data_IF_594644592389
#
_entry.id   IF_594644592389
#
_cell.length_a   1.000
_cell.length_b   1.000
_cell.length_c   1.000
_cell.angle_alpha   90.00
_cell.angle_beta   90.00
_cell.angle_gamma   90.00
#
_symmetry.space_group_name_H-M   'P 1'
#
loop_
_entity.id
_entity.type
_entity.pdbx_description
1 polymer ?
#
# COMPACT_ATOMS: atom_id res chain seq x y z
N UNK A 1 -2.72 6.67 19.20
CA UNK A 1 -3.00 7.70 18.24
C UNK A 1 -3.38 7.61 16.75
N UNK A 2 -2.68 6.04 16.39
CA UNK A 2 -3.14 6.06 14.55
C UNK A 2 -4.57 4.84 15.14
N UNK A 3 -4.90 4.20 16.36
CA UNK A 3 -6.03 3.23 16.46
C UNK A 3 -6.90 4.22 17.07
N UNK A 4 -6.66 5.10 17.77
CA UNK A 4 -7.95 6.13 18.37
C UNK A 4 -8.57 6.86 16.84
N UNK A 5 -7.95 6.99 15.95
CA UNK A 5 -8.38 7.29 14.90
C UNK A 5 -9.29 6.38 13.56
N UNK A 6 -8.82 5.58 14.08
CA UNK A 6 -9.81 3.98 13.64
C UNK A 6 -10.61 3.78 14.36
N UNK A 7 -10.74 3.58 15.57
CA UNK A 7 -11.75 3.40 16.06
C UNK A 7 -12.88 4.63 16.31
N UNK A 8 -12.36 5.87 16.43
CA UNK A 8 -13.15 7.08 15.95
C UNK A 8 -14.59 7.06 14.84
N UNK A 9 -13.67 6.64 13.53
CA UNK A 9 -14.21 6.99 11.74
C UNK A 9 -15.22 5.38 12.30
N UNK A 10 -15.01 4.18 12.89
CA UNK A 10 -15.56 3.11 13.24
C UNK A 10 -16.90 3.42 14.09
N UNK A 11 -16.54 4.26 14.86
CA UNK A 11 -17.56 4.46 15.76
C UNK A 11 -18.53 5.79 14.89
N UNK A 12 -18.04 6.93 14.39
CA UNK A 12 -18.50 7.39 13.53
C UNK A 12 -19.49 6.99 12.49
N UNK A 13 -19.10 5.90 11.70
CA UNK A 13 -19.66 5.39 10.58
C UNK A 13 -20.79 4.36 10.88
N UNK A 14 -20.27 3.56 12.32
CA UNK A 14 -21.48 2.92 12.69
C UNK A 14 -22.58 3.98 13.17
N UNK A 15 -22.67 4.62 13.76
CA UNK A 15 -23.74 5.91 14.54
C UNK A 15 -24.54 6.61 13.59
N UNK A 16 -23.80 6.77 11.96
CA UNK A 16 -24.37 7.42 10.92
C UNK A 16 -24.97 6.24 10.25
N UNK A 17 -24.17 5.14 9.69
CA UNK A 17 -24.96 3.96 8.73
C UNK A 17 -25.96 3.86 9.26
N UNK A 18 -26.14 3.15 11.17
CA UNK A 18 -27.07 2.62 11.36
C UNK A 18 -28.47 3.38 11.31
N UNK A 19 -28.80 4.53 11.69
CA UNK A 19 -30.01 5.13 12.02
C UNK A 19 -30.29 5.70 10.17
N UNK A 20 -29.70 5.86 9.51
CA UNK A 20 -29.62 6.42 7.72
C UNK A 20 -30.56 4.96 7.61
N UNK A 21 -29.69 3.53 7.49
CA UNK A 21 -30.24 2.53 7.23
C UNK A 21 -31.80 2.44 7.64
N UNK A 22 -31.95 2.33 9.06
CA UNK A 22 -33.01 2.09 9.81
C UNK A 22 -34.36 3.39 8.92
N UNK A 23 -34.09 4.31 9.49
CA UNK A 23 -34.82 5.39 8.96
C UNK A 23 -35.04 5.08 7.19
N UNK A 24 -34.34 4.75 6.65
CA UNK A 24 -34.58 4.54 4.99
C UNK A 24 -35.51 3.40 4.87
N UNK A 25 -35.47 2.47 5.88
CA UNK A 25 -36.16 1.11 6.07
C UNK A 25 -37.62 1.33 6.05
N UNK A 26 -37.47 1.99 6.65
CA UNK A 26 -39.18 2.29 7.86
C UNK A 26 -39.71 3.18 6.90
N UNK A 27 -38.92 4.33 6.07
CA UNK A 27 -39.91 5.50 4.71
C UNK A 27 -40.23 5.00 3.63
N UNK A 28 -39.17 3.54 3.31
CA UNK A 28 -39.65 3.15 1.70
C UNK A 28 -39.92 2.03 1.57
N UNK A 29 -39.94 1.10 2.74
CA UNK A 29 -40.00 -0.21 3.02
C UNK A 29 -39.66 -0.42 1.87
N UNK A 30 -38.19 -0.28 1.38
CA UNK A 30 -37.56 -1.03 1.05
C UNK A 30 -36.34 -1.96 1.26
N UNK A 31 -36.16 -2.67 1.52
CA UNK A 31 -34.56 -3.43 2.17
C UNK A 31 -33.31 -3.54 1.09
N UNK A 32 -33.37 -2.41 0.20
CA UNK A 32 -31.34 -1.98 -0.59
C UNK A 32 -31.13 -1.04 1.01
N UNK A 33 -31.54 -0.06 1.86
CA UNK A 33 -31.22 0.39 3.19
C UNK A 33 -30.47 -0.50 4.16
N UNK A 34 -30.56 -2.25 3.84
CA UNK A 34 -30.46 -2.82 5.09
C UNK A 34 -29.11 -3.72 4.26
N UNK A 35 -28.58 -3.19 2.97
CA UNK A 35 -27.36 -3.49 2.76
C UNK A 35 -26.36 -2.54 3.30
N UNK A 36 -27.01 -1.10 3.97
CA UNK A 36 -26.12 -0.37 4.36
C UNK A 36 -25.21 -0.51 5.45
N UNK A 37 -26.21 -1.56 6.01
CA UNK A 37 -25.50 -2.19 7.48
C UNK A 37 -23.95 -3.09 7.41
N UNK A 38 -24.01 -3.58 5.92
CA UNK A 38 -22.71 -3.82 5.73
C UNK A 38 -21.20 -2.76 5.70
N UNK A 39 -21.24 -1.41 5.65
CA UNK A 39 -20.69 -0.52 5.71
C UNK A 39 -19.69 -0.50 6.93
N UNK A 40 -20.34 -0.59 8.16
CA UNK A 40 -19.47 -0.92 9.39
C UNK A 40 -18.69 -2.00 9.18
N UNK A 41 -18.97 -2.98 8.94
CA UNK A 41 -18.43 -4.12 8.95
C UNK A 41 -17.03 -3.92 8.19
N UNK A 42 -17.01 -3.47 7.06
CA UNK A 42 -15.83 -3.55 5.93
C UNK A 42 -14.82 -1.99 6.88
N UNK A 43 -15.28 -1.61 7.55
CA UNK A 43 -14.47 -0.35 8.32
C UNK A 43 -14.32 -1.34 10.01
N UNK A 44 -14.62 -2.07 10.16
CA UNK A 44 -14.08 -3.19 10.91
C UNK A 44 -13.01 -4.01 10.58
N UNK A 45 -12.60 -4.45 9.38
CA UNK A 45 -11.35 -4.98 8.96
C UNK A 45 -10.11 -3.73 8.46
N UNK A 46 -10.45 -2.30 8.57
CA UNK A 46 -9.48 -1.82 7.82
C UNK A 46 -8.39 -1.13 9.21
N UNK A 47 -8.69 -1.41 10.43
CA UNK A 47 -7.73 -1.27 11.31
C UNK A 47 -6.93 -2.46 11.27
N UNK A 48 -7.39 -3.92 11.20
CA UNK A 48 -6.69 -4.70 11.58
C UNK A 48 -5.76 -4.85 10.39
N UNK A 49 -5.46 -4.73 9.23
CA UNK A 49 -4.75 -4.69 7.95
C UNK A 49 -3.62 -3.95 8.42
N UNK A 50 -3.60 -2.69 9.38
CA UNK A 50 -2.89 -1.61 9.86
C UNK A 50 -2.13 -1.72 10.78
N UNK A 51 -2.48 -2.88 12.08
CA UNK A 51 -1.36 -2.78 12.86
C UNK A 51 -0.44 -3.69 12.38
N UNK A 52 0.27 -3.22 11.45
CA UNK A 52 1.79 -3.48 11.33
C UNK A 52 2.62 -2.52 11.46
N UNK A 53 4.04 -3.45 13.05
CA UNK A 53 4.67 -2.71 13.03
C UNK A 53 5.94 -2.01 12.01
N UNK A 54 5.44 -0.81 12.73
CA UNK A 54 6.56 0.32 11.91
C UNK A 54 8.44 0.27 11.67
N UNK A 55 8.55 -0.75 12.51
CA UNK A 55 10.15 -1.41 12.55
C UNK A 55 9.84 -2.03 11.70
N UNK A 56 9.07 -3.11 11.08
CA UNK A 56 8.91 -4.23 10.72
C UNK A 56 8.81 -3.49 9.42
N UNK A 57 7.88 -2.48 8.64
CA UNK A 57 7.84 -1.26 7.99
C UNK A 57 9.12 -0.97 7.19
N UNK A 58 9.49 -0.41 8.33
CA UNK A 58 10.95 0.31 7.90
C UNK A 58 12.37 -0.67 7.37
N UNK A 59 12.26 -1.34 7.67
CA UNK A 59 13.31 -2.38 7.55
C UNK A 59 13.34 -3.37 6.23
N UNK A 60 11.70 -3.93 5.91
CA UNK A 60 11.32 -3.86 4.56
C UNK A 60 11.63 -2.85 3.25
N UNK A 61 11.08 -1.97 3.80
CA UNK A 61 11.83 -0.47 2.89
C UNK A 61 13.11 -0.38 2.73
N UNK A 62 13.97 -0.58 3.54
CA UNK A 62 15.03 -0.30 3.54
C UNK A 62 15.78 -1.70 2.60
N UNK A 63 15.30 -3.02 2.56
CA UNK A 63 15.82 -4.14 1.55
C UNK A 63 15.20 -3.71 0.41
N UNK A 64 14.01 -3.15 0.11
CA UNK A 64 13.43 -2.53 -0.97
C UNK A 64 14.36 -1.51 -1.90
N UNK A 65 14.76 -0.52 -1.07
CA UNK A 65 15.80 0.26 -1.57
C UNK A 65 17.24 -0.21 -1.91
N UNK A 66 18.16 -1.09 -0.60
CA UNK A 66 18.99 -1.52 -0.99
C UNK A 66 19.98 -2.03 -2.27
N UNK A 67 19.18 -2.65 -3.29
CA UNK A 67 19.86 -3.67 -4.50
C UNK A 67 19.96 -2.25 -5.43
N UNK A 68 19.43 -1.26 -5.18
CA UNK A 68 19.47 0.62 -5.77
C UNK A 68 20.70 0.65 -5.53
N UNK A 69 20.65 0.75 -3.79
CA UNK A 69 21.78 1.66 -3.29
C UNK A 69 23.30 0.98 -3.57
N UNK A 70 23.40 -0.71 -4.06
CA UNK A 70 24.32 -1.10 -3.94
C UNK A 70 24.73 -0.82 -5.38
N UNK A 71 23.89 -1.38 -6.17
CA UNK A 71 24.40 -0.93 -7.46
C UNK A 71 25.35 0.99 -8.00
N UNK A 72 24.55 1.79 -6.84
CA UNK A 72 25.36 3.55 -6.76
C UNK A 72 26.53 2.93 -6.19
N UNK A 73 26.70 2.24 -4.85
CA UNK A 73 28.02 1.69 -4.34
C UNK A 73 28.90 1.22 -5.74
N UNK A 74 28.30 0.26 -6.10
CA UNK A 74 29.54 -0.29 -7.55
C UNK A 74 29.83 0.49 -8.20
N UNK A 75 28.98 1.57 -9.02
CA UNK A 75 29.93 2.33 -9.80
C UNK A 75 30.40 3.07 -9.10
N UNK A 76 30.15 3.78 -8.07
CA UNK A 76 31.33 4.88 -6.91
C UNK A 76 32.72 4.15 -6.61
N UNK A 77 32.50 2.32 -6.71
CA UNK A 77 33.76 2.08 -6.31
C UNK A 77 34.72 1.57 -7.48
N UNK A 78 33.89 1.39 -8.79
CA UNK A 78 34.41 1.42 -9.75
C UNK A 78 35.48 2.21 -10.15
N UNK A 79 34.58 3.98 -10.08
CA UNK A 79 35.23 5.50 -9.99
C UNK A 79 36.53 5.03 -8.35
N UNK A 80 36.77 4.37 -7.76
CA UNK A 80 37.76 4.75 -6.99
C UNK A 80 36.89 5.41 -5.84
N UNK A 81 36.16 5.64 -5.91
CA UNK A 81 35.60 6.16 -4.24
C UNK A 81 35.00 4.87 -3.34
N UNK A 82 35.56 5.38 -2.11
CA UNK A 82 34.86 4.16 -1.18
C UNK A 82 33.37 4.36 -0.60
N UNK A 83 33.13 3.38 -0.16
CA UNK A 83 31.54 2.55 0.04
C UNK A 83 30.96 3.80 0.96
N UNK A 84 31.64 4.22 1.74
CA UNK A 84 31.39 6.20 2.92
C UNK A 84 30.62 7.00 2.02
N UNK A 85 31.50 7.64 0.69
CA UNK A 85 31.16 8.40 -0.14
C UNK A 85 29.65 7.65 -0.75
N UNK A 86 29.35 6.50 -1.22
CA UNK A 86 28.45 6.36 -1.60
C UNK A 86 26.88 6.54 -0.22
N UNK A 87 27.39 6.37 1.04
CA UNK A 87 26.09 6.67 1.86
C UNK A 87 26.52 8.23 2.30
N UNK A 88 27.26 9.43 2.28
CA UNK A 88 27.60 10.08 2.08
C UNK A 88 26.47 10.76 0.85
N UNK A 89 26.40 10.76 -0.77
CA UNK A 89 25.75 11.07 -1.66
C UNK A 89 24.52 10.55 -1.33
N UNK A 90 23.47 9.49 -0.60
CA UNK A 90 22.49 9.06 -0.58
C UNK A 90 22.00 9.60 0.54
N UNK A 91 22.57 10.34 1.26
CA UNK A 91 21.99 10.96 2.65
C UNK A 91 21.45 12.13 2.38
N UNK A 92 21.81 12.97 1.07
CA UNK A 92 21.31 13.94 0.68
C UNK A 92 20.74 14.12 -0.40
N UNK A 93 20.02 12.86 -0.84
CA UNK A 93 19.17 12.59 -2.23
C UNK A 93 17.83 11.96 -1.22
N UNK A 94 16.93 12.63 -2.37
CA UNK A 94 15.31 12.70 -1.59
C UNK A 94 14.74 10.96 -2.16
N UNK A 95 15.65 10.61 -2.69
CA UNK A 95 15.24 9.43 -3.41
C UNK A 95 14.49 8.14 -3.22
N UNK A 96 16.12 7.87 -1.49
CA UNK A 96 15.80 6.73 -0.82
C UNK A 96 15.06 7.50 0.37
N UNK A 97 13.96 7.04 0.77
CA UNK A 97 13.68 7.51 2.35
C UNK A 97 14.25 6.50 3.20
N UNK A 98 14.02 5.67 3.45
CA UNK A 98 14.69 4.34 4.30
C UNK A 98 16.30 4.29 4.42
N UNK A 99 16.56 3.98 3.13
CA UNK A 99 18.56 4.53 2.59
C UNK A 99 18.79 5.65 3.55
N UNK A 100 18.20 6.90 3.41
CA UNK A 100 18.93 8.00 4.10
C UNK A 100 19.19 8.50 5.24
N UNK A 101 17.77 7.79 6.27
CA UNK A 101 17.68 7.49 7.31
C UNK A 101 18.85 7.16 8.00
N UNK A 102 19.04 5.76 7.71
CA UNK A 102 20.50 4.99 7.62
C UNK A 102 21.93 5.61 7.57
N UNK A 103 21.70 6.15 6.25
CA UNK A 103 23.07 7.06 5.66
C UNK A 103 23.51 8.19 6.62
N UNK A 104 22.25 8.59 7.04
CA UNK A 104 22.44 9.95 7.63
C UNK A 104 23.06 9.39 9.14
N UNK A 105 22.56 8.42 9.86
CA UNK A 105 23.20 8.03 10.96
C UNK A 105 24.70 7.60 10.72
N UNK A 106 24.63 6.66 9.90
CA UNK A 106 26.45 6.38 9.14
C UNK A 106 27.45 8.01 9.38
N UNK A 107 27.07 8.48 8.35
CA UNK A 107 27.71 9.84 8.58
C UNK A 107 27.61 10.87 9.44
N UNK A 108 26.75 10.78 9.88
CA UNK A 108 26.65 11.20 11.55
C UNK A 108 28.03 10.79 12.50
N UNK A 109 27.56 9.70 12.30
CA UNK A 109 28.83 8.70 13.05
C UNK A 109 30.48 8.85 13.27
N UNK A 110 30.85 9.61 11.29
CA UNK A 110 31.80 9.38 11.20
C UNK A 110 32.30 11.41 11.06
N UNK A 111 31.43 11.94 10.51
CA UNK A 111 31.60 13.40 10.53
C UNK A 111 31.68 14.15 12.39
N UNK A 112 30.59 14.07 12.88
CA UNK A 112 30.32 14.03 13.78
C UNK A 112 31.07 13.67 15.06
N UNK A 113 31.24 12.70 15.08
CA UNK A 113 32.12 11.77 16.14
C UNK A 113 33.75 11.46 15.96
N UNK A 114 34.04 11.80 14.86
CA UNK A 114 35.19 11.68 14.11
C UNK A 114 35.46 9.69 14.13
N UNK A 115 34.74 8.93 14.26
CA UNK A 115 35.12 7.94 13.97
C UNK A 115 35.47 7.00 12.88
N UNK A 116 36.57 6.21 12.46
CA UNK A 116 36.49 5.84 11.40
C UNK A 116 35.62 4.73 10.50
N UNK A 117 35.28 5.65 9.06
CA UNK A 117 34.18 5.00 8.33
C UNK A 117 34.25 3.50 8.70
N UNK A 118 35.24 2.63 8.15
CA UNK A 118 34.97 0.92 8.46
C UNK A 118 34.29 1.00 9.87
N UNK A 119 35.17 1.16 10.68
CA UNK A 119 33.91 0.95 12.25
C UNK A 119 32.67 1.38 12.46
N UNK A 120 32.59 2.76 12.03
CA UNK A 120 31.34 3.22 11.23
C UNK A 120 30.38 2.15 11.07
N UNK A 121 30.37 1.96 9.82
CA UNK A 121 30.27 0.58 9.23
C UNK A 121 30.00 -1.03 10.04
N UNK A 122 30.87 -0.92 10.83
CA UNK A 122 31.23 -2.48 10.98
C UNK A 122 29.99 -2.35 12.76
N UNK A 123 30.14 -1.25 13.02
CA UNK A 123 29.29 -1.17 14.49
C UNK A 123 27.95 -0.82 14.01
N UNK A 124 27.41 -0.44 12.72
CA UNK A 124 25.84 0.08 12.17
C UNK A 124 25.23 -1.45 12.14
N UNK A 125 26.37 -2.50 11.22
CA UNK A 125 26.39 -3.62 10.71
C UNK A 125 26.08 -4.47 11.87
N UNK A 126 26.24 -4.79 13.48
CA UNK A 126 26.57 -5.16 14.43
C UNK A 126 25.08 -4.93 15.05
N UNK A 127 24.77 -3.99 15.06
CA UNK A 127 23.10 -2.87 15.64
C UNK A 127 22.27 -3.53 15.16
N UNK A 128 22.43 -3.51 13.56
CA UNK A 128 21.04 -3.60 13.25
C UNK A 128 20.53 -4.65 13.26
N UNK A 129 19.02 -4.72 13.19
CA UNK A 129 17.90 -5.84 13.07
C UNK A 129 17.38 -6.14 11.79
N UNK A 130 18.07 -5.60 10.67
CA UNK A 130 18.01 -6.62 9.95
C UNK A 130 19.50 -6.94 8.62
N UNK A 131 19.22 -8.48 9.06
CA UNK A 131 20.54 -9.70 8.42
C UNK A 131 21.16 -9.40 6.97
N UNK A 132 19.76 -8.95 6.00
CA UNK A 132 20.58 -8.47 4.86
C UNK A 132 21.57 -7.31 4.45
N UNK A 133 21.22 -6.74 5.47
CA UNK A 133 21.88 -4.94 5.21
C UNK A 133 22.76 -5.05 6.23
N UNK A 134 22.63 -5.79 7.58
CA UNK A 134 24.09 -6.29 8.45
C UNK A 134 25.05 -6.61 7.40
N UNK A 135 25.27 -8.28 6.93
CA UNK A 135 25.70 -8.70 6.22
C UNK A 135 25.95 -7.67 5.23
N UNK A 136 25.77 -7.17 4.43
CA UNK A 136 26.04 -6.20 3.04
C UNK A 136 27.30 -5.35 4.11
N UNK A 137 27.07 -5.03 4.96
CA UNK A 137 27.91 -3.92 5.49
C UNK A 137 29.41 -4.97 6.69
N UNK A 138 28.93 -5.53 7.27
CA UNK A 138 29.86 -6.90 7.80
C UNK A 138 30.69 -7.57 6.31
N UNK A 139 30.43 -7.55 5.11
CA UNK A 139 31.23 -8.33 4.35
C UNK A 139 31.97 -7.35 3.46
N UNK A 140 31.33 -6.29 3.45
CA UNK A 140 32.42 -4.78 2.95
C UNK A 140 33.55 -4.79 3.88
N UNK A 141 33.21 -4.41 5.06
CA UNK A 141 34.33 -4.23 5.64
C UNK A 141 35.39 -5.53 5.94
N UNK A 142 35.04 -6.85 6.17
CA UNK A 142 36.06 -7.92 6.05
C UNK A 142 36.69 -8.22 5.07
N UNK A 143 36.01 -7.54 4.08
CA UNK A 143 36.92 -7.64 2.48
C UNK A 143 37.77 -6.45 2.35
N UNK A 144 37.87 -5.45 2.66
CA UNK A 144 38.60 -4.26 3.04
C UNK A 144 39.74 -4.60 4.08
N UNK A 145 39.31 -5.16 4.86
CA UNK A 145 40.64 -5.37 6.13
C UNK A 145 41.04 -7.06 5.53
N UNK A 146 40.73 -7.65 4.87
CA UNK A 146 41.64 -8.73 4.07
C UNK A 146 42.33 -8.07 2.97
N UNK A 147 42.21 -6.84 2.25
CA UNK A 147 42.68 -6.44 1.12
C UNK A 147 42.21 -7.21 0.16
N UNK A 148 40.97 -7.55 0.08
CA UNK A 148 40.12 -8.58 -1.05
C UNK A 148 39.92 -7.55 -2.19
N UNK A 149 39.27 -7.45 -3.08
CA UNK A 149 38.22 -6.51 -4.00
C UNK A 149 37.15 -6.54 -3.73
N UNK A 150 36.83 -5.20 -3.50
CA UNK A 150 35.70 -4.60 -2.82
C UNK A 150 34.46 -4.90 -4.22
N UNK A 151 35.55 -4.33 -5.54
CA UNK A 151 34.29 -4.41 -6.83
C UNK A 151 34.14 -5.64 -6.97
N UNK A 152 34.81 -6.59 -6.42
CA UNK A 152 33.87 -8.13 -6.68
C UNK A 152 33.15 -8.28 -6.30
N UNK A 153 33.30 -8.18 -4.71
CA UNK A 153 32.14 -8.07 -3.68
C UNK A 153 31.20 -7.09 -3.79
N UNK A 154 31.01 -6.09 -4.11
CA UNK A 154 29.72 -5.04 -4.43
C UNK A 154 29.22 -5.85 -5.66
N UNK A 155 29.93 -6.09 -6.70
CA UNK A 155 28.97 -6.66 -8.11
C UNK A 155 28.58 -7.71 -7.69
N UNK A 156 29.11 -8.96 -6.97
CA UNK A 156 28.13 -10.09 -6.53
C UNK A 156 26.96 -9.81 -5.59
N UNK A 157 27.09 -8.79 -4.55
CA UNK A 157 25.70 -8.74 -3.92
C UNK A 157 24.69 -7.59 -4.43
N UNK A 158 25.30 -6.98 -5.63
CA UNK A 158 24.36 -6.47 -6.16
C UNK A 158 23.50 -7.45 -7.43
N UNK A 159 24.09 -8.08 -7.81
CA UNK A 159 23.53 -9.69 -8.51
C UNK A 159 22.47 -10.43 -7.60
N UNK A 160 22.99 -10.12 -6.76
CA UNK A 160 21.91 -11.72 -5.79
C UNK A 160 20.79 -10.15 -5.30
N UNK A 161 21.13 -9.35 -4.96
CA UNK A 161 20.06 -8.33 -4.15
C UNK A 161 18.78 -8.15 -5.68
N UNK A 162 19.55 -7.77 -6.94
CA UNK A 162 18.84 -7.79 -8.17
C UNK A 162 17.81 -8.73 -8.74
N UNK A 163 18.29 -10.09 -8.46
CA UNK A 163 17.50 -11.35 -8.50
C UNK A 163 16.86 -11.48 -7.21
N UNK A 164 16.92 -11.26 -6.05
CA UNK A 164 16.05 -11.42 -5.09
C UNK A 164 14.99 -10.28 -5.39
N UNK A 165 15.09 -8.93 -5.99
CA UNK A 165 14.51 -8.53 -5.57
C UNK A 165 13.38 -8.81 -7.15
N UNK A 166 13.52 -9.83 -8.10
CA UNK A 166 13.21 -9.96 -9.21
C UNK A 166 12.17 -10.42 -8.71
N UNK A 167 12.34 -11.72 -8.32
CA UNK A 167 11.92 -13.14 -7.16
C UNK A 167 10.89 -12.53 -7.05
N UNK A 168 10.98 -11.76 -5.91
CA UNK A 168 9.81 -10.72 -5.33
C UNK A 168 9.04 -10.32 -6.06
N UNK A 169 9.25 -9.70 -7.01
CA UNK A 169 8.50 -8.88 -8.13
C UNK A 169 7.37 -9.73 -8.97
N UNK A 170 7.97 -10.82 -9.35
CA UNK A 170 7.15 -12.53 -9.65
C UNK A 170 6.29 -12.75 -8.84
N UNK A 171 6.99 -13.13 -7.84
CA UNK A 171 5.98 -13.37 -6.93
C UNK A 171 4.50 -12.86 -6.42
N UNK A 172 4.58 -11.63 -6.59
CA UNK A 172 3.83 -10.53 -6.32
C UNK A 172 2.71 -10.64 -7.69
N UNK A 173 3.23 -10.10 -8.66
CA UNK A 173 2.54 -10.08 -9.58
C UNK A 173 1.62 -11.67 -10.43
N UNK A 174 2.21 -13.04 -9.55
CA UNK A 174 1.72 -13.99 -9.45
C UNK A 174 0.58 -14.32 -8.41
N UNK A 175 0.80 -13.77 -7.02
CA UNK A 175 0.07 -13.41 -6.02
C UNK A 175 -1.49 -12.51 -6.44
N UNK A 176 -0.88 -11.31 -7.32
CA UNK A 176 -1.94 -10.20 -7.53
C UNK A 176 -2.70 -11.28 -8.91
N UNK A 177 -2.14 -11.91 -10.03
CA UNK A 177 -3.16 -12.47 -10.72
C UNK A 177 -4.42 -13.12 -10.31
N UNK A 178 -3.50 -14.21 -9.46
CA UNK A 178 -4.25 -15.11 -8.65
C UNK A 178 -5.58 -14.66 -7.84
N UNK A 179 -5.04 -13.52 -7.34
CA UNK A 179 -5.96 -12.92 -6.63
C UNK A 179 -7.22 -12.12 -7.78
N UNK A 180 -6.89 -11.84 -8.65
CA UNK A 180 -7.58 -11.12 -9.73
C UNK A 180 -8.47 -12.00 -10.35
N UNK A 181 -8.09 -13.14 -10.91
CA UNK A 181 -8.98 -14.55 -11.13
C UNK A 181 -10.20 -14.89 -10.08
N UNK A 182 -9.73 -15.21 -9.15
CA UNK A 182 -10.58 -15.48 -7.82
C UNK A 182 -11.64 -14.59 -7.86
N UNK A 183 -11.55 -12.94 -7.89
CA UNK A 183 -12.15 -12.13 -7.82
C UNK A 183 -13.29 -11.48 -8.64
N UNK A 184 -12.82 -12.28 -10.55
CA UNK A 184 -13.70 -12.84 -11.46
C UNK A 184 -14.21 -13.53 -10.76
N UNK A 185 -14.41 -14.80 -10.74
CA UNK A 185 -15.04 -15.59 -10.40
C UNK A 185 -16.28 -15.43 -9.61
N UNK A 186 -15.68 -14.52 -8.65
CA UNK A 186 -16.51 -14.67 -7.63
C UNK A 186 -17.61 -13.02 -7.89
N UNK A 187 -17.21 -12.62 -8.25
CA UNK A 187 -17.76 -11.45 -9.25
C UNK A 187 -19.11 -11.99 -9.93
N UNK A 188 -18.55 -13.30 -10.53
CA UNK A 188 -19.41 -13.80 -12.00
C UNK A 188 -20.92 -14.85 -10.51
N UNK A 189 -20.34 -15.50 -9.64
CA UNK A 189 -20.74 -16.60 -9.03
C UNK A 189 -21.87 -16.24 -8.23
N UNK A 190 -21.28 -15.12 -7.42
CA UNK A 190 -22.14 -13.89 -6.25
C UNK A 190 -23.49 -13.59 -7.28
N UNK A 191 -23.35 -12.58 -7.81
CA UNK A 191 -24.89 -12.48 -8.86
C UNK A 191 -25.44 -13.31 -9.13
N UNK A 192 -25.22 -14.48 -9.30
CA UNK A 192 -26.14 -15.79 -10.00
C UNK A 192 -26.23 -16.37 -9.04
N UNK A 193 -26.05 -16.41 -7.91
CA UNK A 193 -26.21 -17.45 -6.51
C UNK A 193 -27.48 -16.42 -6.10
N UNK A 194 -27.34 -15.21 -6.07
CA UNK A 194 -28.44 -13.71 -5.49
C UNK A 194 -29.60 -13.82 -6.18
N UNK A 195 -29.53 -13.86 -7.96
CA UNK A 195 -30.66 -13.63 -8.61
C UNK A 195 -31.26 -15.28 -8.64
N UNK A 196 -30.62 -16.13 -8.90
CA UNK A 196 -31.34 -17.61 -8.41
C UNK A 196 -32.22 -17.22 -6.92
N UNK A 197 -31.20 -17.33 -5.78
CA UNK A 197 -31.85 -17.10 -4.49
C UNK A 197 -33.22 -16.14 -4.35
N UNK A 198 -33.36 -15.01 -5.03
CA UNK A 198 -34.45 -13.53 -5.34
C UNK A 198 -35.64 -14.56 -5.78
N UNK A 199 -35.00 -15.34 -6.90
CA UNK A 199 -36.30 -15.94 -7.50
C UNK A 199 -37.32 -17.32 -6.24
N UNK A 200 -36.63 -17.46 -5.51
CA UNK A 200 -37.13 -18.49 -4.45
C UNK A 200 -38.27 -17.35 -3.64
N UNK A 201 -38.17 -15.90 -3.67
CA UNK A 201 -39.10 -15.69 -3.21
C UNK A 201 -38.43 -14.45 -1.89
N UNK A 202 -37.10 -14.53 -1.87
CA UNK A 202 -36.43 -14.12 -0.71
C UNK A 202 -36.15 -12.77 -1.04
N UNK A 203 -37.21 -11.77 -1.17
CA UNK A 203 -36.94 -9.91 -1.47
C UNK A 203 -35.66 -9.55 -1.32
N UNK A 204 -35.25 -9.83 -0.21
CA UNK A 204 -34.48 -8.97 0.56
C UNK A 204 -32.27 -9.50 -0.32
N UNK A 205 -32.62 -10.12 -0.99
CA UNK A 205 -31.33 -11.03 -1.62
C UNK A 205 -31.20 -9.86 -3.00
N UNK A 206 -32.29 -9.34 -3.27
CA UNK A 206 -32.09 -8.35 -4.84
C UNK A 206 -31.67 -6.89 -4.31
N UNK A 207 -31.91 -6.65 -3.62
CA UNK A 207 -31.22 -5.92 -2.54
C UNK A 207 -29.44 -5.56 -2.17
N UNK A 208 -29.01 -6.75 -2.42
CA UNK A 208 -27.50 -6.49 -2.34
C UNK A 208 -26.50 -6.91 -3.41
N UNK A 209 -27.38 -6.81 -4.77
CA UNK A 209 -26.78 -6.83 -5.83
C UNK A 209 -25.79 -5.70 -6.13
N UNK A 210 -26.56 -4.34 -5.73
CA UNK A 210 -25.98 -3.14 -6.49
C UNK A 210 -24.91 -2.67 -4.93
N UNK A 211 -24.45 -3.49 -3.94
CA UNK A 211 -23.73 -3.46 -3.21
C UNK A 211 -22.07 -4.47 -3.20
N UNK A 212 -22.87 -5.22 -4.12
CA UNK A 212 -21.79 -6.18 -4.72
C UNK A 212 -20.37 -5.65 -5.03
N UNK A 213 -20.23 -5.00 -6.38
CA UNK A 213 -19.23 -4.41 -6.99
C UNK A 213 -18.48 -3.15 -6.04
N UNK A 214 -19.19 -2.66 -4.98
CA UNK A 214 -18.19 -1.94 -4.01
C UNK A 214 -17.69 -2.83 -3.01
N UNK A 215 -17.75 -3.91 -2.59
CA UNK A 215 -17.59 -4.72 -1.77
C UNK A 215 -16.18 -5.55 -2.46
N UNK A 216 -16.65 -6.10 -3.00
CA UNK A 216 -14.97 -6.51 -4.21
C UNK A 216 -14.26 -5.46 -5.04
N UNK A 217 -14.76 -4.36 -4.89
CA UNK A 217 -13.75 -3.42 -5.21
C UNK A 217 -12.79 -2.72 -4.24
N UNK A 218 -13.47 -2.94 -3.15
CA UNK A 218 -12.66 -2.65 -2.03
C UNK A 218 -12.09 -3.29 -1.61
N UNK A 219 -12.24 -4.84 -1.45
CA UNK A 219 -11.25 -5.89 -1.12
C UNK A 219 -9.79 -6.36 -1.94
N UNK A 220 -10.55 -5.65 -3.11
CA UNK A 220 -9.43 -6.07 -4.24
C UNK A 220 -8.40 -4.39 -4.00
N UNK A 221 -9.54 -3.59 -3.91
CA UNK A 221 -8.34 -2.55 -3.66
C UNK A 221 -7.11 -2.11 -2.22
N UNK A 222 -8.16 -3.26 -1.21
CA UNK A 222 -6.85 -2.91 -0.28
C UNK A 222 -6.17 -4.27 0.49
N UNK A 223 -6.65 -5.74 -0.61
CA UNK A 223 -5.71 -6.48 -0.72
C UNK A 223 -4.32 -6.32 -1.63
N UNK A 224 -4.55 -5.32 -2.57
CA UNK A 224 -3.67 -5.45 -3.55
C UNK A 224 -2.71 -4.42 -2.72
N UNK A 225 -2.97 -2.96 -2.08
CA UNK A 225 -2.46 -1.83 -1.38
C UNK A 225 -2.12 -2.74 -0.19
N UNK A 226 -2.68 -3.54 0.37
CA UNK A 226 -1.80 -4.72 1.71
C UNK A 226 -0.69 -4.92 0.83
N UNK A 227 -0.53 -5.63 0.28
CA UNK A 227 0.84 -6.40 -0.54
C UNK A 227 1.23 -5.68 -1.75
N UNK A 228 1.38 -4.45 -2.19
CA UNK A 228 2.10 -3.80 -3.32
C UNK A 228 3.42 -3.83 -2.49
N UNK A 229 4.88 -3.75 -2.94
CA UNK A 229 6.27 -3.80 -2.63
C UNK A 229 5.88 -1.75 -2.56
N UNK A 230 6.39 -0.99 -1.28
CA UNK A 230 6.36 0.42 -1.41
C UNK A 230 7.75 0.79 -1.94
N UNK A 231 6.62 1.66 -2.88
CA UNK A 231 7.69 2.77 -3.43
C UNK A 231 6.69 4.18 -2.80
N UNK A 232 8.16 5.22 -2.84
CA UNK A 232 7.30 6.08 -1.87
C UNK A 232 6.91 7.27 -3.18
N UNK A 233 5.57 6.74 -2.80
CA UNK A 233 4.33 7.62 -3.85
C UNK A 233 3.72 8.61 -2.80
N UNK A 234 4.43 9.79 -2.88
CA UNK A 234 3.78 10.74 -2.12
C UNK A 234 2.22 11.07 -2.60
N UNK A 235 1.60 10.52 -3.70
CA UNK A 235 0.03 11.19 -3.44
C UNK A 235 -0.98 11.23 -2.71
N UNK A 236 -0.63 12.23 -1.99
CA UNK A 236 -1.53 13.00 -1.22
C UNK A 236 -2.74 13.66 -2.10
N UNK A 237 -3.69 12.29 -2.64
CA UNK A 237 -4.38 13.01 -3.40
C UNK A 237 -5.70 13.09 -2.39
N UNK A 238 -6.34 13.95 -2.10
CA UNK A 238 -7.74 14.45 -1.28
C UNK A 238 -8.75 13.63 -2.01
N UNK A 239 -8.94 12.41 -1.50
CA UNK A 239 -10.04 11.45 -1.19
C UNK A 239 -11.25 12.19 -1.12
N UNK A 240 -10.92 12.67 -0.09
CA UNK A 240 -12.01 13.64 0.54
C UNK A 240 -13.51 14.19 -0.15
N UNK A 241 -13.09 15.00 -1.42
CA UNK A 241 -14.00 15.81 -2.13
C UNK A 241 -14.31 14.94 -3.00
N UNK A 242 -13.80 13.99 -4.09
CA UNK A 242 -14.95 13.15 -4.80
C UNK A 242 -16.04 11.64 -3.86
N UNK A 243 -15.08 11.45 -3.16
CA UNK A 243 -16.08 10.65 -1.74
C UNK A 243 -17.36 11.25 -1.84
N UNK A 244 -17.33 12.92 -1.02
CA UNK A 244 -18.04 13.35 -0.24
C UNK A 244 -19.36 13.87 -1.62
N UNK A 245 -18.93 14.50 -2.37
CA UNK A 245 -19.66 15.33 -3.97
C UNK A 245 -20.76 13.83 -4.79
N UNK A 246 -19.84 12.29 -4.28
CA UNK A 246 -20.80 11.24 -4.69
C UNK A 246 -21.28 10.44 -4.07
N UNK A 247 -21.52 10.69 -2.73
CA UNK A 247 -22.42 10.74 -1.67
C UNK A 247 -23.61 11.53 -1.74
N UNK A 248 -23.32 12.59 -2.28
CA UNK A 248 -24.12 13.76 -1.86
C UNK A 248 -25.07 13.55 -3.35
N UNK A 249 -24.27 13.28 -4.51
CA UNK A 249 -25.29 13.08 -5.75
C UNK A 249 -25.88 11.62 -5.92
N UNK A 250 -25.63 11.01 -5.02
CA UNK A 250 -26.36 9.49 -4.41
C UNK A 250 -27.59 9.68 -4.13
N UNK A 251 -27.32 10.18 -2.88
CA UNK A 251 -28.18 10.81 -2.25
C UNK A 251 -29.68 11.80 -2.45
N UNK A 252 -29.10 12.38 -3.39
CA UNK A 252 -30.10 13.83 -4.25
C UNK A 252 -31.25 12.90 -5.20
N UNK A 253 -30.30 12.15 -5.91
CA UNK A 253 -31.36 10.99 -6.47
C UNK A 253 -32.03 10.47 -6.09
N UNK A 254 -31.81 9.74 -5.21
CA UNK A 254 -32.60 8.45 -4.69
C UNK A 254 -33.39 8.79 -3.85
N UNK A 255 -33.86 10.32 -3.12
CA UNK A 255 -34.54 11.00 -2.92
C UNK A 255 -35.82 11.57 -3.98
N UNK A 256 -35.24 12.17 -4.98
CA UNK A 256 -36.05 12.28 -6.34
C UNK A 256 -36.80 11.19 -6.75
N UNK A 257 -36.23 10.83 -7.18
CA UNK A 257 -36.29 9.54 -8.05
C UNK A 257 -37.16 7.80 -7.38
N UNK A 258 -36.65 7.96 -6.27
CA UNK A 258 -37.02 6.49 -5.55
C UNK A 258 -36.57 5.47 -6.32
N UNK A 259 -36.01 5.68 -7.52
CA UNK A 259 -35.41 3.91 -8.00
C UNK A 259 -33.72 3.89 -7.50
N UNK A 260 -33.39 2.72 -6.58
CA UNK A 260 -32.18 2.55 -6.08
C UNK A 260 -31.22 2.22 -6.76
N UNK A 261 -31.77 1.85 -8.19
CA UNK A 261 -30.30 1.26 -8.75
C UNK A 261 -29.67 2.29 -10.04
N UNK A 262 -30.60 3.50 -9.88
CA UNK A 262 -30.14 5.07 -10.44
C UNK A 262 -29.38 5.50 -10.04
N UNK A 263 -29.69 5.48 -8.57
CA UNK A 263 -28.72 6.68 -7.83
C UNK A 263 -27.30 5.79 -7.89
N UNK A 264 -27.22 4.59 -7.69
CA UNK A 264 -25.96 3.90 -7.25
C UNK A 264 -24.77 4.40 -8.24
N UNK A 265 -26.13 4.22 -10.21
CA UNK A 265 -25.02 4.51 -11.02
C UNK A 265 -24.32 5.88 -10.99
N UNK A 266 -25.45 6.51 -10.64
CA UNK A 266 -24.96 8.04 -10.80
C UNK A 266 -24.29 8.65 -9.97
N UNK A 267 -23.99 7.75 -8.77
CA UNK A 267 -23.04 7.42 -7.33
C UNK A 267 -21.69 7.41 -8.11
N UNK A 268 -21.19 6.13 -8.47
CA UNK A 268 -20.23 5.82 -9.24
C UNK A 268 -19.77 6.37 -10.32
N UNK A 269 -20.51 7.26 -11.18
CA UNK A 269 -20.24 7.94 -12.47
C UNK A 269 -19.51 9.47 -11.83
N UNK A 270 -20.18 10.03 -11.28
CA UNK A 270 -19.40 11.24 -10.09
C UNK A 270 -18.55 11.08 -9.34
N UNK A 271 -18.03 10.04 -9.07
CA UNK A 271 -17.16 9.37 -8.16
C UNK A 271 -15.57 9.45 -9.31
N UNK A 272 -15.93 8.59 -10.19
CA UNK A 272 -15.21 8.51 -11.48
C UNK A 272 -14.87 9.46 -11.87
N UNK A 273 -15.15 10.12 -12.29
CA UNK A 273 -14.89 11.54 -12.93
C UNK A 273 -14.38 12.67 -12.11
N UNK A 274 -15.03 12.68 -10.31
CA UNK A 274 -14.54 13.66 -10.05
C UNK A 274 -12.79 13.22 -9.01
N UNK A 275 -12.86 11.84 -9.22
CA UNK A 275 -11.53 11.21 -8.64
C UNK A 275 -10.24 11.71 -8.93
N UNK A 276 -9.29 12.23 -8.45
CA UNK A 276 -7.82 12.83 -9.03
C UNK A 276 -7.16 11.76 -9.45
N UNK A 277 -7.38 10.26 -9.59
CA UNK A 277 -6.90 9.67 -10.18
C UNK A 277 -7.34 9.20 -11.53
N UNK A 278 -6.63 9.94 -12.59
CA UNK A 278 -6.61 10.19 -13.79
C UNK A 278 -5.31 9.51 -14.05
N UNK A 279 -5.47 8.27 -15.29
CA UNK A 279 -4.51 7.61 -15.32
C UNK A 279 -3.58 8.65 -16.23
N UNK A 280 -2.36 8.65 -15.63
CA UNK A 280 -1.21 9.89 -16.15
C UNK A 280 -1.47 9.94 -17.57
N UNK A 281 -2.23 10.99 -18.58
CA UNK A 281 -1.96 10.49 -19.79
C UNK A 281 -0.25 10.79 -20.67
N UNK A 282 -0.19 9.87 -20.63
CA UNK A 282 1.75 9.69 -21.64
C UNK A 282 1.19 10.68 -22.50
N UNK A 283 1.63 11.78 -22.89
CA UNK A 283 1.80 12.52 -23.57
C UNK A 283 3.17 12.30 -24.69
N UNK A 284 2.65 11.54 -25.16
CA UNK A 284 3.77 11.26 -26.61
C UNK A 284 4.63 12.69 -27.15
N UNK A 285 5.67 12.88 -26.36
CA UNK A 285 6.77 13.50 -27.59
C UNK A 285 7.90 13.17 -27.48
#
# INVERSE_FOLDING_TARGET
MVSTRYTALFLIALTVCVPFAVAGVIVTKQFVFAGLLGLPVVFLFLPLVSFKNKKFDFSKALLDELPFFASIATIMSSAGLTLFSAFERVSRSPVFRAFRSESLIITRDVELFGRAPLDALNERARRHPNRMYASFLSGYTAIVKSGGSVETYLIERVREYLEWLSFRWRQYAEKTSFLGEMMILMFFLVPVFLILGSALGVSFLSALLPVLPVVFGGVLYSSVIANRPRYPDAIKANVWLPISLAAACSFAVFFVLRIPYLSIGLGLGVFARASPFRPCRRSGR
#
